data_IF_384855159722
#
_entry.id   IF_384855159722
#
_cell.length_a   1.000
_cell.length_b   1.000
_cell.length_c   1.000
_cell.angle_alpha   90.00
_cell.angle_beta   90.00
_cell.angle_gamma   90.00
#
_symmetry.space_group_name_H-M   'P 1'
#
loop_
_entity.id
_entity.type
_entity.pdbx_description
1 polymer ?
#
# COMPACT_ATOMS: atom_id res chain seq x y z
N UNK A 1 60.14 -27.29 50.43
CA UNK A 1 58.43 -26.23 50.55
C UNK A 1 58.71 -25.52 49.20
N UNK A 2 57.49 -25.75 48.72
CA UNK A 2 56.56 -25.10 47.64
C UNK A 2 56.33 -23.88 47.87
N UNK A 3 56.28 -22.71 47.06
CA UNK A 3 55.06 -21.88 46.41
C UNK A 3 56.12 -20.95 45.46
N UNK A 4 56.08 -21.11 43.85
CA UNK A 4 55.96 -20.26 43.32
C UNK A 4 54.78 -20.16 42.66
N UNK A 5 54.59 -18.39 42.90
CA UNK A 5 53.14 -18.00 43.16
C UNK A 5 52.96 -17.87 41.13
N UNK A 6 52.88 -18.45 40.51
CA UNK A 6 51.87 -18.25 39.12
C UNK A 6 50.63 -17.19 39.45
N UNK A 7 51.16 -16.00 38.78
CA UNK A 7 49.75 -15.22 38.59
C UNK A 7 49.52 -15.29 37.29
N UNK A 8 48.37 -15.63 37.09
CA UNK A 8 47.55 -16.24 35.76
C UNK A 8 46.54 -14.79 35.48
N UNK A 9 47.47 -14.15 34.68
CA UNK A 9 46.82 -13.64 33.72
C UNK A 9 45.44 -13.41 32.94
N UNK A 10 43.96 -13.79 33.99
CA UNK A 10 43.15 -14.13 32.99
C UNK A 10 42.89 -12.82 31.68
N UNK A 11 43.28 -12.59 30.73
CA UNK A 11 42.69 -12.01 29.44
C UNK A 11 41.31 -12.49 29.41
N UNK A 12 40.27 -11.63 30.04
CA UNK A 12 38.89 -11.84 29.63
C UNK A 12 39.05 -11.42 28.75
N UNK A 13 39.15 -11.88 27.05
CA UNK A 13 38.31 -11.50 25.74
C UNK A 13 37.24 -11.43 25.78
N UNK A 14 36.23 -9.88 26.50
CA UNK A 14 35.22 -9.47 25.81
C UNK A 14 34.92 -9.66 24.48
N UNK A 15 35.32 -10.58 23.67
CA UNK A 15 34.29 -10.46 22.50
C UNK A 15 32.73 -9.75 22.54
N UNK A 16 33.09 -8.58 22.72
CA UNK A 16 31.88 -8.11 21.87
C UNK A 16 31.60 -8.16 20.59
N UNK A 17 30.82 -9.38 20.56
CA UNK A 17 29.67 -10.12 19.63
C UNK A 17 29.22 -8.69 19.70
N UNK A 18 29.59 -8.03 18.15
CA UNK A 18 29.28 -6.47 17.58
C UNK A 18 27.85 -6.76 16.97
N UNK A 19 26.87 -6.84 17.73
CA UNK A 19 25.47 -6.75 16.72
C UNK A 19 25.89 -5.53 15.89
N UNK A 20 25.26 -6.43 14.36
CA UNK A 20 25.50 -5.82 13.29
C UNK A 20 24.54 -4.55 13.00
N UNK A 21 25.53 -3.35 13.20
CA UNK A 21 24.55 -1.92 13.23
C UNK A 21 23.04 -2.10 12.82
N UNK A 22 21.83 -1.60 13.20
CA UNK A 22 20.50 -1.71 12.34
C UNK A 22 20.66 -1.10 10.90
N UNK A 23 20.66 -2.13 10.07
CA UNK A 23 20.25 -1.87 8.50
C UNK A 23 19.39 -1.16 8.31
N UNK A 24 19.33 0.36 7.74
CA UNK A 24 18.30 1.12 7.40
C UNK A 24 18.61 1.05 5.60
N UNK A 25 18.03 0.42 5.14
CA UNK A 25 18.15 0.23 3.85
C UNK A 25 17.36 1.15 2.92
N UNK A 26 18.30 1.73 1.59
CA UNK A 26 17.27 2.38 0.17
C UNK A 26 16.14 1.69 0.02
N UNK A 27 15.16 2.24 -0.37
CA UNK A 27 14.17 1.91 -0.90
C UNK A 27 13.86 2.35 -2.32
N UNK A 28 13.27 1.00 -3.12
CA UNK A 28 13.01 0.84 -4.45
C UNK A 28 11.92 0.32 -4.25
N UNK A 29 11.18 1.03 -5.87
CA UNK A 29 9.76 1.09 -5.91
C UNK A 29 9.62 0.04 -7.58
N UNK A 30 8.81 -1.06 -7.93
CA UNK A 30 8.74 -1.22 -8.83
C UNK A 30 6.59 -0.92 -9.25
N UNK A 31 6.30 -0.37 -10.14
CA UNK A 31 4.62 0.14 -10.08
C UNK A 31 4.03 -1.05 -11.53
N UNK A 32 2.98 -0.67 -11.14
CA UNK A 32 1.99 -1.27 -12.08
C UNK A 32 2.60 -3.16 -12.97
N UNK A 33 3.29 -3.64 -11.72
CA UNK A 33 3.05 -5.08 -12.38
C UNK A 33 1.70 -5.73 -12.08
N UNK A 34 1.87 -7.11 -12.81
CA UNK A 34 1.02 -8.05 -12.80
C UNK A 34 1.37 -9.11 -12.13
N UNK A 35 0.28 -9.66 -11.50
CA UNK A 35 0.44 -10.57 -10.62
C UNK A 35 -0.98 -11.36 -10.43
N UNK A 36 -2.03 -11.40 -10.91
CA UNK A 36 -3.20 -11.81 -11.46
C UNK A 36 -3.08 -12.92 -12.97
N UNK A 37 -3.59 -13.62 -12.97
CA UNK A 37 -4.41 -14.31 -14.68
C UNK A 37 -4.31 -13.16 -15.38
N UNK A 38 -4.17 -13.79 -16.94
CA UNK A 38 -4.02 -12.77 -18.11
C UNK A 38 -5.44 -12.08 -18.53
N UNK A 39 -5.76 -10.94 -18.59
CA UNK A 39 -7.07 -10.17 -18.92
C UNK A 39 -7.27 -9.55 -17.36
N UNK A 40 -6.67 -9.50 -16.47
CA UNK A 40 -7.42 -9.14 -15.28
C UNK A 40 -6.69 -7.69 -15.51
N UNK A 41 -7.28 -6.54 -14.73
CA UNK A 41 -6.45 -5.20 -15.00
C UNK A 41 -6.22 -5.37 -13.32
N UNK A 42 -6.21 -5.25 -12.36
CA UNK A 42 -5.87 -5.11 -11.16
C UNK A 42 -4.44 -5.18 -11.31
N UNK A 43 -3.54 -4.56 -10.23
CA UNK A 43 -2.32 -4.51 -10.57
C UNK A 43 -1.81 -4.39 -8.91
N UNK A 44 -0.15 -4.37 -8.77
CA UNK A 44 0.75 -4.21 -7.57
C UNK A 44 1.29 -3.48 -7.66
N UNK A 45 2.15 -2.74 -7.12
CA UNK A 45 3.47 -1.39 -6.44
C UNK A 45 4.05 -3.09 -5.51
N UNK A 46 5.26 -3.01 -6.01
CA UNK A 46 6.70 -3.67 -5.23
C UNK A 46 7.69 -2.83 -4.55
N UNK A 47 7.39 -2.36 -3.46
CA UNK A 47 7.85 -2.01 -2.42
C UNK A 47 9.09 -2.95 -1.89
N UNK A 48 10.66 -2.30 -2.18
CA UNK A 48 11.53 -3.75 -1.51
C UNK A 48 13.14 -2.88 -1.52
N UNK A 49 14.02 -3.57 -0.26
CA UNK A 49 14.98 -3.06 -0.03
C UNK A 49 16.00 -2.95 -1.29
N UNK A 50 16.75 -1.72 -2.13
CA UNK A 50 17.18 -1.64 -2.88
C UNK A 50 19.00 -2.24 -2.97
N UNK A 51 19.61 -2.24 -1.71
CA UNK A 51 20.74 -2.39 -1.21
C UNK A 51 20.88 -3.74 -0.22
N UNK A 52 20.18 -4.64 -0.61
CA UNK A 52 20.43 -6.36 0.26
C UNK A 52 21.95 -6.79 0.15
N UNK A 53 22.23 -7.15 1.88
CA UNK A 53 23.68 -7.57 2.21
C UNK A 53 23.68 -9.43 1.26
N UNK A 54 25.09 -9.47 1.72
CA UNK A 54 25.38 -10.89 0.87
C UNK A 54 24.50 -11.74 2.11
N UNK A 55 23.45 -12.72 1.26
CA UNK A 55 23.16 -13.60 1.88
C UNK A 55 21.55 -13.36 2.67
N UNK A 56 21.61 -12.26 2.78
CA UNK A 56 20.47 -11.43 3.30
C UNK A 56 18.77 -11.86 2.37
N UNK A 57 18.08 -12.31 3.16
CA UNK A 57 16.46 -12.57 2.75
C UNK A 57 15.26 -11.81 3.36
N UNK A 58 14.36 -11.27 3.26
CA UNK A 58 13.41 -10.39 3.75
C UNK A 58 12.06 -10.89 3.72
N UNK A 59 11.24 -10.63 4.93
CA UNK A 59 9.76 -11.34 4.80
C UNK A 59 9.09 -10.49 4.42
N UNK A 60 7.78 -11.38 3.04
CA UNK A 60 7.14 -10.96 2.55
C UNK A 60 6.04 -10.12 3.13
N UNK A 61 5.57 -8.72 2.62
CA UNK A 61 4.29 -8.22 3.48
C UNK A 61 3.21 -7.97 2.25
N UNK A 62 2.19 -8.32 2.15
CA UNK A 62 0.84 -7.77 1.48
C UNK A 62 -0.01 -7.05 2.25
N UNK A 63 0.00 -5.87 1.17
CA UNK A 63 -0.50 -4.57 1.64
C UNK A 63 -1.90 -4.29 1.00
N UNK A 64 -3.04 -4.34 1.72
CA UNK A 64 -4.09 -3.89 1.27
C UNK A 64 -5.03 -2.94 1.48
N UNK A 65 -5.91 -2.25 0.25
CA UNK A 65 -6.11 -0.80 0.33
C UNK A 65 -7.76 -1.02 0.48
N UNK A 66 -8.01 0.04 1.34
CA UNK A 66 -8.99 0.10 1.95
C UNK A 66 -10.24 0.98 0.71
N UNK A 67 -10.77 1.86 1.14
CA UNK A 67 -12.14 2.02 0.32
C UNK A 67 -13.36 1.66 -0.14
N UNK A 68 -13.81 0.74 0.56
CA UNK A 68 -15.20 0.25 1.33
C UNK A 68 -15.27 -0.61 0.28
N UNK A 69 -14.03 -1.67 -0.63
CA UNK A 69 -14.36 -2.23 -1.48
C UNK A 69 -15.18 -2.00 -2.69
N UNK A 70 -15.68 -0.78 -2.81
CA UNK A 70 -15.69 -0.30 -4.03
C UNK A 70 -14.69 0.90 -5.08
N UNK A 71 -13.79 0.89 -3.88
CA UNK A 71 -13.10 2.02 -4.99
C UNK A 71 -11.26 1.52 -3.48
N UNK A 72 -10.64 2.77 -4.09
CA UNK A 72 -9.22 2.19 -3.31
C UNK A 72 -8.14 2.05 -4.82
N UNK A 73 -7.03 2.78 -4.30
CA UNK A 73 -6.05 2.18 -5.71
C UNK A 73 -4.40 1.85 -4.25
N UNK A 74 -3.83 1.42 -4.92
CA UNK A 74 -2.68 0.64 -4.14
C UNK A 74 -1.59 1.23 -4.19
N UNK A 75 -1.12 2.61 -4.89
CA UNK A 75 -0.75 3.88 -4.40
C UNK A 75 -1.16 4.50 -3.93
N UNK A 76 -1.97 4.47 -3.30
CA UNK A 76 -2.49 5.96 -2.06
C UNK A 76 -1.56 6.52 -1.26
N UNK A 77 -1.90 7.25 -0.63
CA UNK A 77 -0.96 7.77 0.66
C UNK A 77 -0.28 6.91 1.58
N UNK A 78 -1.82 5.99 2.53
CA UNK A 78 -1.09 5.14 3.47
C UNK A 78 -0.47 3.92 2.62
N UNK A 79 -0.60 3.45 1.59
CA UNK A 79 -0.27 2.17 1.08
C UNK A 79 1.19 2.39 0.67
N UNK A 80 1.50 4.02 0.08
CA UNK A 80 2.79 4.33 -0.06
C UNK A 80 3.61 4.55 1.34
N UNK A 81 3.16 5.22 2.45
CA UNK A 81 3.55 4.92 3.57
C UNK A 81 3.89 3.73 4.57
N UNK A 82 2.98 2.91 4.37
CA UNK A 82 3.20 1.66 5.01
C UNK A 82 4.48 0.76 3.75
N UNK A 83 4.26 0.92 2.66
CA UNK A 83 5.63 -0.20 2.06
C UNK A 83 7.08 0.40 2.29
N UNK A 84 7.35 2.26 1.88
CA UNK A 84 8.35 2.44 2.24
C UNK A 84 9.03 2.91 3.61
N UNK A 85 8.27 2.26 4.70
CA UNK A 85 9.12 2.20 6.13
C UNK A 85 8.79 1.17 6.31
N UNK A 86 8.67 -0.07 5.73
CA UNK A 86 8.35 -1.48 5.55
C UNK A 86 9.67 -1.67 4.80
N UNK A 87 10.09 -1.13 3.34
CA UNK A 87 11.56 -1.57 3.00
C UNK A 87 12.10 -1.12 3.32
N UNK A 88 11.94 0.24 3.89
CA UNK A 88 13.61 0.72 4.80
C UNK A 88 14.20 -0.27 5.92
N UNK A 89 12.88 -0.83 6.64
CA UNK A 89 13.20 -1.94 7.19
C UNK A 89 13.48 -3.21 7.02
N UNK A 90 13.86 -3.40 6.10
CA UNK A 90 14.03 -4.46 5.60
C UNK A 90 13.05 -5.73 5.12
N UNK A 91 12.25 -5.31 4.37
CA UNK A 91 11.28 -5.96 3.96
C UNK A 91 10.70 -6.02 2.53
N UNK A 92 10.45 -6.71 1.80
CA UNK A 92 9.39 -7.01 0.45
C UNK A 92 7.70 -6.78 0.36
N UNK A 93 7.79 -5.88 -0.02
CA UNK A 93 5.95 -5.48 0.11
C UNK A 93 5.27 -4.94 -1.15
N UNK A 94 4.59 -6.04 -1.35
CA UNK A 94 3.55 -5.60 -2.65
C UNK A 94 2.38 -4.84 -2.21
N UNK A 95 1.78 -4.09 -2.19
CA UNK A 95 0.31 -2.92 -2.67
C UNK A 95 -0.05 -3.25 -3.80
N UNK A 96 -1.17 -4.41 -3.30
CA UNK A 96 -2.25 -4.51 -4.42
C UNK A 96 -3.54 -3.94 -4.41
N UNK A 97 -4.07 -4.06 -5.85
CA UNK A 97 -5.74 -3.72 -6.09
C UNK A 97 -5.84 -5.53 -5.91
N UNK A 98 -7.35 -5.41 -5.94
CA UNK A 98 -8.54 -6.37 -5.89
C UNK A 98 -9.61 -6.23 -6.27
N UNK A 99 -10.63 -7.47 -7.17
CA UNK A 99 -11.69 -6.87 -7.47
C UNK A 99 -12.48 -6.32 -6.65
N UNK A 100 -12.87 -4.96 -7.27
CA UNK A 100 -13.95 -3.78 -6.49
C UNK A 100 -15.37 -4.35 -7.15
N UNK A 101 -16.30 -3.90 -6.11
CA UNK A 101 -17.18 -4.31 -6.34
C UNK A 101 -18.03 -2.55 -6.51
N UNK A 102 -17.88 -2.38 -7.94
CA UNK A 102 -17.91 -1.14 -8.51
C UNK A 102 -19.82 -0.95 -8.71
N UNK A 103 -20.53 0.19 -8.91
CA UNK A 103 -21.78 0.37 -9.28
C UNK A 103 -22.42 -0.15 -10.57
N UNK A 104 -21.17 -0.19 -11.27
CA UNK A 104 -21.16 0.13 -13.38
C UNK A 104 -21.50 -0.92 -13.98
N UNK A 105 -21.33 -2.46 -13.79
CA UNK A 105 -21.39 -3.46 -15.02
C UNK A 105 -22.38 -4.55 -13.88
N UNK A 106 -22.98 -4.65 -13.21
CA UNK A 106 -23.69 -5.75 -12.18
C UNK A 106 -24.82 -5.39 -12.27
N UNK A 107 -25.81 -6.01 -12.95
CA UNK A 107 -27.42 -5.75 -12.36
C UNK A 107 -27.50 -5.86 -11.21
N UNK A 108 -27.63 -4.63 -11.32
CA UNK A 108 -28.03 -4.52 -9.49
C UNK A 108 -27.11 -4.73 -8.45
N UNK A 109 -26.02 -5.24 -8.51
CA UNK A 109 -25.04 -5.28 -7.36
C UNK A 109 -23.62 -6.08 -7.75
N UNK A 110 -22.46 -5.75 -7.57
CA UNK A 110 -20.97 -6.07 -7.91
C UNK A 110 -20.83 -7.18 -7.33
N UNK A 111 -21.70 -8.50 -7.31
CA UNK A 111 -21.13 -9.54 -6.09
C UNK A 111 -19.24 -9.71 -6.79
N UNK A 112 -18.86 -9.47 -5.92
CA UNK A 112 -17.20 -9.67 -5.66
C UNK A 112 -16.53 -10.80 -4.91
N UNK A 113 -17.28 -11.31 -3.67
CA UNK A 113 -17.03 -11.92 -2.70
C UNK A 113 -17.47 -13.02 -3.36
N UNK A 114 -16.70 -14.48 -3.68
CA UNK A 114 -15.06 -14.20 -2.86
C UNK A 114 -14.03 -14.04 -3.74
N UNK A 115 -13.83 -13.25 -5.08
CA UNK A 115 -13.23 -12.91 -5.76
C UNK A 115 -11.82 -11.90 -5.50
N UNK A 116 -12.50 -10.87 -4.70
CA UNK A 116 -11.73 -10.08 -3.60
C UNK A 116 -10.61 -10.51 -2.86
N UNK A 117 -10.78 -11.50 -2.43
CA UNK A 117 -10.35 -12.17 -1.25
C UNK A 117 -9.16 -13.52 -1.44
N UNK A 118 -9.52 -13.84 -2.80
CA UNK A 118 -8.73 -14.96 -3.47
C UNK A 118 -7.65 -14.39 -4.55
N UNK A 119 -8.23 -13.14 -4.83
CA UNK A 119 -7.20 -12.36 -5.13
C UNK A 119 -5.95 -11.70 -4.08
N UNK A 120 -6.07 -11.46 -2.86
CA UNK A 120 -5.52 -11.12 -1.64
C UNK A 120 -4.50 -12.44 -1.62
N UNK A 121 -5.34 -13.73 -1.48
CA UNK A 121 -4.59 -14.96 -1.41
C UNK A 121 -3.14 -15.18 -2.28
N UNK A 122 -3.74 -15.10 -3.98
CA UNK A 122 -3.31 -15.00 -5.01
C UNK A 122 -1.66 -14.17 -4.98
N UNK A 123 -1.81 -12.55 -4.26
CA UNK A 123 -0.40 -12.06 -3.93
C UNK A 123 0.10 -12.61 -3.01
N UNK A 124 -0.32 -13.29 -2.37
CA UNK A 124 0.46 -14.59 -1.04
C UNK A 124 1.50 -15.47 -1.87
N UNK A 125 0.57 -15.85 -2.86
CA UNK A 125 1.48 -16.68 -4.02
C UNK A 125 2.17 -16.20 -4.95
N UNK A 126 1.94 -15.01 -5.08
CA UNK A 126 2.82 -14.12 -6.02
C UNK A 126 4.07 -14.29 -4.95
N UNK A 127 4.06 -13.39 -3.85
CA UNK A 127 5.60 -13.84 -3.30
C UNK A 127 5.88 -14.55 -3.31
N UNK A 128 5.30 -15.76 -3.26
CA UNK A 128 6.08 -17.33 -2.40
C UNK A 128 6.78 -17.62 -3.62
N UNK A 129 6.09 -17.72 -4.98
CA UNK A 129 6.84 -17.99 -6.28
C UNK A 129 7.75 -17.16 -6.72
N UNK A 130 8.11 -15.71 -6.39
CA UNK A 130 8.88 -14.62 -6.56
C UNK A 130 10.07 -15.13 -5.60
N UNK A 131 10.11 -15.62 -4.66
CA UNK A 131 10.73 -15.56 -3.42
C UNK A 131 12.48 -15.24 -3.94
N UNK A 132 12.72 -16.28 -5.03
CA UNK A 132 14.06 -16.17 -5.32
C UNK A 132 14.64 -14.99 -6.00
N UNK A 133 14.00 -14.75 -6.02
CA UNK A 133 14.12 -13.37 -7.03
C UNK A 133 14.48 -11.96 -6.37
N UNK A 134 13.23 -12.01 -5.44
CA UNK A 134 13.39 -10.98 -4.19
C UNK A 134 14.14 -10.95 -3.45
N UNK A 135 14.85 -12.45 -3.29
CA UNK A 135 15.51 -12.53 -1.76
C UNK A 135 14.50 -12.90 -0.85
N UNK A 136 13.05 -12.98 -0.85
CA UNK A 136 12.29 -13.07 -0.41
C UNK A 136 12.53 -14.29 1.20
N UNK A 137 12.14 -14.69 1.96
CA UNK A 137 11.74 -16.12 2.90
C UNK A 137 10.53 -16.50 2.42
N UNK A 138 9.90 -17.56 1.70
CA UNK A 138 8.65 -17.62 0.87
C UNK A 138 7.72 -18.07 2.42
N UNK A 139 8.41 -18.64 3.92
CA UNK A 139 7.70 -19.31 4.87
C UNK A 139 7.67 -18.04 5.54
N UNK A 140 7.84 -16.57 5.09
CA UNK A 140 7.51 -15.62 6.44
C UNK A 140 7.00 -14.51 5.63
N UNK A 141 5.69 -14.85 5.36
CA UNK A 141 4.63 -13.29 4.88
C UNK A 141 3.28 -13.37 5.89
N UNK A 142 3.63 -11.71 5.82
CA UNK A 142 2.60 -11.40 6.53
C UNK A 142 1.60 -10.69 5.75
N UNK A 143 0.30 -10.09 5.69
CA UNK A 143 -0.96 -9.33 5.41
C UNK A 143 -0.42 -7.90 6.44
N UNK A 144 -1.21 -6.33 5.69
CA UNK A 144 -1.69 -5.48 6.10
C UNK A 144 -2.39 -4.88 5.36
N UNK A 145 -3.87 -4.21 6.09
CA UNK A 145 -4.68 -3.63 5.48
C UNK A 145 -5.48 -2.47 6.29
N UNK A 146 -6.19 -1.63 5.61
CA UNK A 146 -7.14 -0.92 6.22
C UNK A 146 -8.27 -0.80 5.99
N UNK A 147 -9.16 -0.60 7.09
CA UNK A 147 -10.71 -0.81 6.76
C UNK A 147 -11.45 -1.73 6.10
N UNK A 148 -11.69 -1.77 4.59
CA UNK A 148 -12.09 -2.68 3.84
C UNK A 148 -10.75 -3.60 3.58
N UNK A 149 -9.59 -3.54 3.17
CA UNK A 149 -8.18 -4.08 3.41
C UNK A 149 -7.62 -4.57 4.53
N UNK A 150 -8.15 -3.90 5.62
CA UNK A 150 -8.05 -4.59 6.62
C UNK A 150 -9.01 -5.81 7.25
N UNK A 151 -10.37 -5.62 6.43
CA UNK A 151 -11.18 -6.90 6.51
C UNK A 151 -10.47 -7.90 5.70
N UNK A 152 -10.03 -7.58 4.82
CA UNK A 152 -9.29 -8.67 3.89
C UNK A 152 -8.14 -9.44 4.22
N UNK A 153 -6.89 -8.36 5.10
CA UNK A 153 -5.89 -8.56 5.55
C UNK A 153 -6.56 -9.99 6.61
N UNK A 154 -7.39 -9.52 7.28
CA UNK A 154 -7.99 -10.21 8.57
C UNK A 154 -8.69 -11.86 7.69
N UNK A 155 -9.21 -11.92 6.85
CA UNK A 155 -10.11 -12.98 6.48
C UNK A 155 -8.28 -13.73 5.42
N UNK A 156 -7.81 -13.35 4.41
CA UNK A 156 -6.46 -13.66 4.29
C UNK A 156 -5.42 -14.51 5.73
N UNK A 157 -5.47 -14.12 6.36
CA UNK A 157 -4.91 -14.68 7.91
C UNK A 157 -5.77 -15.86 8.58
N UNK A 158 -6.90 -15.99 8.35
CA UNK A 158 -8.25 -16.89 9.68
C UNK A 158 -8.50 -17.49 8.49
N UNK A 159 -8.64 -17.27 7.15
CA UNK A 159 -9.34 -18.36 6.08
C UNK A 159 -8.95 -19.55 5.67
N UNK A 160 -8.44 -20.36 6.72
CA UNK A 160 -8.13 -22.12 5.82
C UNK A 160 -8.45 -22.06 4.79
N UNK A 161 -8.09 -23.42 4.15
CA UNK A 161 -8.43 -24.29 3.21
C UNK A 161 -9.97 -24.80 3.23
N UNK A 162 -10.24 -25.25 4.48
CA UNK A 162 -11.95 -25.06 4.67
C UNK A 162 -12.83 -23.98 4.86
N UNK A 163 -12.67 -22.74 4.96
CA UNK A 163 -13.28 -21.86 4.61
C UNK A 163 -14.04 -21.68 3.28
N UNK A 164 -12.81 -22.28 2.22
CA UNK A 164 -13.81 -22.79 0.49
C UNK A 164 -13.19 -21.37 0.00
N UNK A 165 -12.51 -20.65 0.84
CA UNK A 165 -11.98 -19.07 0.40
C UNK A 165 -10.75 -19.23 -0.61
N UNK A 166 -10.22 -20.22 -1.10
CA UNK A 166 -8.57 -20.61 -1.51
C UNK A 166 -9.26 -19.84 -3.41
N UNK A 167 -7.86 -19.69 -4.06
CA UNK A 167 -8.35 -19.13 -5.24
C UNK A 167 -7.96 -20.32 -5.99
N UNK A 168 -8.66 -20.27 -7.32
CA UNK A 168 -8.62 -21.73 -8.44
C UNK A 168 -7.31 -21.58 -8.93
N UNK A 169 -6.78 -21.56 -9.73
CA UNK A 169 -5.56 -22.28 -11.31
C UNK A 169 -5.27 -20.31 -11.32
N UNK A 170 -4.13 -19.66 -11.55
CA UNK A 170 -2.85 -20.54 -12.03
C UNK A 170 -2.26 -21.38 -11.55
N UNK A 171 -2.50 -21.12 -9.80
CA UNK A 171 -1.00 -21.75 -9.06
C UNK A 171 -2.25 -22.96 -8.12
N UNK A 172 -2.60 -23.65 -7.97
CA UNK A 172 -3.54 -24.38 -7.24
C UNK A 172 -2.08 -25.29 -6.25
N UNK A 173 -2.35 -25.32 -5.05
CA UNK A 173 -1.33 -26.29 -4.76
C UNK A 173 -0.21 -25.34 -4.21
N UNK A 174 -0.02 -24.04 -4.22
CA UNK A 174 0.55 -23.31 -3.91
C UNK A 174 -0.15 -22.47 -2.52
N UNK A 175 0.64 -23.02 -1.41
CA UNK A 175 0.20 -22.32 0.06
C UNK A 175 -0.31 -20.77 0.29
N UNK A 176 -1.61 -20.33 0.73
CA UNK A 176 -1.92 -19.16 0.81
C UNK A 176 -1.76 -18.65 2.75
N UNK A 177 -1.80 -19.36 3.38
CA UNK A 177 -1.25 -18.82 4.81
C UNK A 177 0.03 -17.35 4.86
N UNK A 178 -0.49 -17.04 5.79
CA UNK A 178 0.89 -16.23 6.42
C UNK A 178 0.74 -15.99 7.34
N UNK A 179 1.55 -15.80 8.17
CA UNK A 179 2.16 -15.93 9.66
C UNK A 179 2.72 -14.82 10.38
N UNK A 180 1.93 -13.57 10.02
CA UNK A 180 1.44 -12.52 10.82
C UNK A 180 0.67 -11.51 10.00
N UNK A 181 -0.62 -11.00 11.10
CA UNK A 181 -1.31 -10.04 10.37
C UNK A 181 -1.89 -8.80 10.97
N UNK A 182 -1.88 -7.61 10.30
CA UNK A 182 -1.97 -6.21 10.84
C UNK A 182 -3.32 -5.67 10.15
N UNK A 183 -3.79 -5.53 11.41
CA UNK A 183 -5.66 -4.68 10.91
C UNK A 183 -5.68 -3.30 11.16
N UNK A 184 -5.61 -2.88 10.73
CA UNK A 184 -6.34 -1.62 10.58
C UNK A 184 -7.51 -0.78 10.70
N UNK A 185 -8.43 -0.48 11.70
CA UNK A 185 -9.16 -0.11 11.70
C UNK A 185 -10.52 -1.08 10.58
N UNK A 186 -10.45 -2.27 10.33
CA UNK A 186 -10.67 -2.94 9.63
C UNK A 186 -12.57 -3.41 10.49
N UNK A 187 -13.40 -3.95 9.26
CA UNK A 187 -14.64 -5.25 9.21
C UNK A 187 -14.33 -6.52 10.00
N UNK A 188 -14.66 -6.58 11.44
CA UNK A 188 -13.98 -8.10 11.05
C UNK A 188 -15.73 -9.23 11.55
N UNK A 189 -16.61 -8.23 12.04
CA UNK A 189 -17.78 -8.92 11.78
C UNK A 189 -18.61 -8.46 10.30
N UNK A 190 -19.09 -8.87 9.60
CA UNK A 190 -19.14 -8.58 8.18
C UNK A 190 -20.69 -8.64 7.83
N UNK A 191 -20.97 -9.56 8.54
CA UNK A 191 -22.29 -10.03 9.34
C UNK A 191 -23.33 -8.91 9.94
N UNK A 192 -22.50 -8.31 10.72
CA UNK A 192 -22.85 -7.28 11.36
C UNK A 192 -24.08 -7.31 12.89
N UNK A 193 -24.26 -9.17 12.94
CA UNK A 193 -25.42 -9.66 13.62
C UNK A 193 -25.01 -9.22 15.40
N UNK A 194 -23.39 -9.18 15.27
CA UNK A 194 -23.48 -8.54 16.84
C UNK A 194 -22.83 -7.13 17.51
N UNK A 195 -24.12 -6.19 16.68
CA UNK A 195 -24.48 -4.86 17.18
C UNK A 195 -23.23 -4.36 16.69
N UNK A 196 -22.44 -4.43 16.02
CA UNK A 196 -21.30 -4.20 15.43
C UNK A 196 -21.19 -2.70 14.10
N UNK A 197 -21.92 -1.63 14.07
CA UNK A 197 -22.57 -0.63 13.37
C UNK A 197 -21.62 -0.42 12.46
N UNK A 198 -21.77 -0.05 11.60
CA UNK A 198 -20.75 0.72 10.24
C UNK A 198 -21.35 1.20 9.58
N UNK A 199 -21.08 2.57 9.17
CA UNK A 199 -21.77 3.65 7.95
C UNK A 199 -21.56 2.77 6.49
N UNK A 200 -20.97 1.51 6.02
CA UNK A 200 -20.62 0.75 4.60
C UNK A 200 -21.31 0.02 4.16
N UNK A 201 -22.96 -0.05 5.14
CA UNK A 201 -24.08 -1.30 4.65
C UNK A 201 -24.00 -1.47 3.70
N UNK A 202 -24.39 -0.64 2.30
CA UNK A 202 -24.59 -0.23 1.14
C UNK A 202 -23.31 -1.02 0.52
N UNK A 203 -22.26 -0.92 0.83
CA UNK A 203 -20.82 -1.24 0.35
C UNK A 203 -20.56 -2.78 0.25
N UNK A 204 -21.38 -3.32 1.58
CA UNK A 204 -21.06 -4.66 1.98
C UNK A 204 -22.35 -5.78 1.15
N UNK A 205 -23.31 -4.88 1.32
CA UNK A 205 -24.77 -5.52 0.23
C UNK A 205 -23.96 -5.39 -1.26
N UNK A 206 -23.63 -4.61 -1.74
CA UNK A 206 -23.11 -4.68 -3.15
C UNK A 206 -22.20 -5.73 -2.98
N UNK A 207 -20.79 -6.19 -2.29
CA UNK A 207 -19.89 -6.60 -2.09
C UNK A 207 -20.42 -8.30 -2.19
N UNK A 208 -21.62 -8.93 -1.73
CA UNK A 208 -22.18 -9.73 -1.59
C UNK A 208 -23.43 -10.11 -2.25
N UNK A 209 -23.37 -9.24 -2.73
CA UNK A 209 -24.57 -9.24 -4.18
C UNK A 209 -25.85 -9.22 -3.54
N UNK A 210 -26.45 -9.41 -2.23
CA UNK A 210 -27.82 -9.18 -1.71
C UNK A 210 -27.54 -8.93 -0.10
N UNK A 211 -28.92 -8.46 0.70
CA UNK A 211 -28.68 -7.57 2.04
C UNK A 211 -28.67 -9.11 2.92
N UNK A 212 -28.01 -8.94 4.16
CA UNK A 212 -28.09 -10.19 4.90
C UNK A 212 -29.60 -10.35 5.38
N UNK A 213 -29.63 -11.67 5.14
CA UNK A 213 -30.76 -12.46 5.73
C UNK A 213 -30.74 -13.93 6.74
N UNK A 214 -31.23 -14.55 7.22
CA UNK A 214 -31.77 -15.93 7.70
C UNK A 214 -31.00 -16.61 6.87
N UNK A 215 -31.53 -16.59 5.71
CA UNK A 215 -31.28 -17.88 4.66
C UNK A 215 -29.97 -17.52 3.89
N UNK A 216 -29.42 -16.62 3.82
CA UNK A 216 -27.71 -16.39 3.45
C UNK A 216 -26.68 -16.28 4.69
N UNK A 217 -27.07 -16.35 5.61
CA UNK A 217 -26.19 -15.97 6.86
C UNK A 217 -25.03 -16.67 6.57
N UNK A 218 -24.60 -18.05 6.22
CA UNK A 218 -23.66 -18.74 6.22
C UNK A 218 -22.72 -17.75 5.46
N UNK A 219 -23.16 -17.35 4.33
CA UNK A 219 -22.73 -16.77 3.22
C UNK A 219 -21.69 -15.39 3.91
N UNK A 220 -22.86 -14.40 4.92
CA UNK A 220 -21.84 -13.85 5.49
C UNK A 220 -21.17 -13.84 6.40
N UNK A 221 -21.58 -14.74 7.22
CA UNK A 221 -20.17 -15.27 8.02
C UNK A 221 -18.95 -15.64 7.53
N UNK A 222 -19.17 -16.56 6.13
CA UNK A 222 -17.62 -16.85 5.29
C UNK A 222 -17.22 -15.19 5.39
N UNK A 223 -17.67 -14.43 4.95
CA UNK A 223 -17.47 -12.68 5.12
C UNK A 223 -16.57 -12.17 6.00
N UNK A 224 -16.53 -13.23 7.33
CA UNK A 224 -16.49 -12.25 8.63
C UNK A 224 -15.17 -13.12 9.50
N UNK A 225 -14.20 -12.65 9.48
CA UNK A 225 -12.64 -12.96 10.10
C UNK A 225 -12.91 -13.59 11.36
N UNK A 226 -14.37 -12.81 12.16
CA UNK A 226 -14.00 -13.38 13.45
C UNK A 226 -14.73 -14.39 13.06
N UNK A 227 -15.62 -15.52 12.69
CA UNK A 227 -16.06 -16.34 12.28
C UNK A 227 -15.79 -17.62 11.84
N UNK A 228 -14.55 -17.22 11.68
CA UNK A 228 -13.35 -18.54 10.84
C UNK A 228 -11.98 -18.73 11.75
N UNK A 229 -12.07 -17.91 13.20
CA UNK A 229 -10.61 -18.23 13.79
C UNK A 229 -10.59 -19.39 14.46
N UNK A 230 -9.45 -20.12 13.84
CA UNK A 230 -9.01 -21.62 14.64
C UNK A 230 -7.44 -21.07 15.43
N UNK A 231 -7.46 -22.03 16.44
CA UNK A 231 -6.34 -21.56 16.78
C UNK A 231 -4.71 -22.27 16.34
N UNK A 232 -4.81 -22.61 15.04
CA UNK A 232 -2.99 -22.56 13.94
C UNK A 232 -3.38 -21.02 13.56
N UNK A 233 -4.31 -19.73 13.52
CA UNK A 233 -3.91 -19.01 13.21
C UNK A 233 -2.77 -17.97 13.53
N UNK A 234 -2.51 -17.52 12.51
CA UNK A 234 -1.03 -16.44 13.16
C UNK A 234 -1.38 -15.21 13.90
N UNK A 235 -1.00 -14.76 14.59
CA UNK A 235 -0.51 -13.72 15.41
C UNK A 235 -1.67 -12.64 14.49
N UNK A 236 -2.11 -11.90 15.26
CA UNK A 236 -3.24 -10.84 14.79
C UNK A 236 -2.42 -9.23 15.52
N UNK A 237 -2.63 -8.13 15.14
CA UNK A 237 -2.34 -7.06 15.52
C UNK A 237 -3.68 -6.39 15.20
N UNK A 238 -4.14 -5.75 15.97
CA UNK A 238 -5.45 -5.14 15.84
C UNK A 238 -4.99 -3.13 16.43
N UNK A 239 -5.19 -2.13 15.22
CA UNK A 239 -5.54 -0.76 15.69
C UNK A 239 -6.82 -0.35 14.97
N UNK A 240 -6.78 0.02 16.16
CA UNK A 240 -8.38 0.92 15.79
C UNK A 240 -8.87 2.44 16.67
N UNK A 241 -8.89 3.38 16.32
CA UNK A 241 -9.55 4.44 16.69
C UNK A 241 -11.16 4.38 17.25
N UNK A 242 -11.10 5.36 18.59
CA UNK A 242 -12.26 5.11 19.34
C UNK A 242 -13.28 6.28 18.59
N UNK A 243 -12.48 7.29 18.32
CA UNK A 243 -13.47 8.05 17.42
C UNK A 243 -13.79 8.31 15.96
N UNK A 244 -13.73 6.51 15.69
CA UNK A 244 -13.59 6.22 14.19
C UNK A 244 -15.15 6.13 14.21
N UNK A 245 -16.08 7.32 13.19
CA UNK A 245 -17.35 6.80 12.33
C UNK A 245 -17.99 6.74 11.77
N UNK A 246 -16.98 5.36 11.03
CA UNK A 246 -17.04 4.82 9.75
C UNK A 246 -17.43 3.34 10.32
N UNK A 247 -16.33 2.52 10.68
CA UNK A 247 -16.07 1.28 11.26
C UNK A 247 -16.31 1.55 13.08
N UNK A 248 -17.39 1.13 13.60
CA UNK A 248 -17.27 1.57 15.12
C UNK A 248 -15.98 0.44 15.88
N UNK A 249 -15.06 0.48 16.47
CA UNK A 249 -13.84 0.19 17.33
C UNK A 249 -14.74 -1.13 18.02
N UNK A 250 -15.35 -1.53 17.65
CA UNK A 250 -16.20 -2.56 18.36
C UNK A 250 -16.07 -3.90 17.60
N UNK A 251 -15.74 -3.58 16.48
CA UNK A 251 -15.40 -4.66 15.37
C UNK A 251 -13.78 -5.79 15.70
N UNK A 252 -13.21 -4.54 16.30
CA UNK A 252 -11.25 -4.85 16.64
C UNK A 252 -11.91 -5.39 18.43
N UNK A 253 -12.41 -4.92 19.55
CA UNK A 253 -12.87 -5.76 20.58
C UNK A 253 -13.39 -7.05 20.20
N UNK A 254 -14.46 -6.78 19.23
CA UNK A 254 -14.97 -8.50 19.22
C UNK A 254 -14.31 -9.63 19.02
N UNK A 255 -13.44 -9.22 17.98
CA UNK A 255 -12.28 -9.67 17.36
C UNK A 255 -11.52 -10.27 18.14
N UNK A 256 -10.97 -9.18 19.01
CA UNK A 256 -9.77 -9.69 20.04
C UNK A 256 -10.20 -10.77 21.16
N UNK A 257 -11.84 -10.79 21.74
CA UNK A 257 -12.03 -11.58 22.63
C UNK A 257 -12.12 -13.01 22.03
N UNK A 258 -12.79 -13.20 20.54
CA UNK A 258 -12.83 -14.03 19.74
C UNK A 258 -11.15 -15.04 19.87
N UNK A 259 -10.51 -13.97 19.22
CA UNK A 259 -9.04 -14.67 19.36
C UNK A 259 -8.21 -14.82 20.79
N UNK A 260 -8.58 -14.62 21.84
CA UNK A 260 -8.62 -14.79 23.50
C UNK A 260 -9.42 -16.01 23.84
N UNK A 261 -10.52 -16.10 23.26
CA UNK A 261 -11.23 -17.55 23.20
C UNK A 261 -10.46 -18.68 22.83
N UNK A 262 -9.89 -18.57 21.44
CA UNK A 262 -9.26 -19.34 20.51
C UNK A 262 -8.22 -19.80 20.60
N UNK A 263 -7.34 -18.89 22.10
CA UNK A 263 -5.71 -18.57 22.46
C UNK A 263 -5.05 -18.40 21.15
N UNK A 264 -5.34 -17.67 20.26
CA UNK A 264 -4.31 -16.93 19.27
C UNK A 264 -4.06 -16.04 19.58
N UNK A 265 -2.50 -15.65 19.62
CA UNK A 265 -1.64 -14.33 19.90
C UNK A 265 -2.27 -13.18 19.46
N UNK A 266 -2.61 -12.37 19.71
CA UNK A 266 -3.06 -10.93 19.73
C UNK A 266 -2.63 -9.79 20.39
N UNK A 267 -2.53 -8.65 19.78
CA UNK A 267 -2.72 -7.10 20.24
C UNK A 267 -4.02 -6.17 19.99
N UNK A 268 -4.40 -5.50 20.45
CA UNK A 268 -5.32 -4.68 20.59
C UNK A 268 -5.03 -3.29 20.97
N UNK A 269 -4.79 -1.77 19.88
CA UNK A 269 -3.88 -0.81 20.56
C UNK A 269 -5.39 -0.16 20.11
N UNK A 270 -6.02 0.64 20.84
CA UNK A 270 -6.99 1.94 20.91
C UNK A 270 -6.44 3.20 20.84
N UNK A 271 -6.73 3.56 19.84
CA UNK A 271 -6.20 5.11 19.69
C UNK A 271 -7.16 6.28 19.73
N UNK A 272 -7.18 7.03 21.01
CA UNK A 272 -7.85 8.51 21.41
C UNK A 272 -7.06 9.54 20.50
N UNK A 273 -8.71 9.88 20.52
CA UNK A 273 -8.37 11.73 19.35
C UNK A 273 -8.28 11.52 17.56
N UNK A 274 -8.78 10.22 17.61
CA UNK A 274 -8.17 10.05 16.01
C UNK A 274 -9.56 9.48 15.55
N UNK A 275 -9.46 9.43 13.95
CA UNK A 275 -10.75 8.99 13.91
C UNK A 275 -10.17 7.71 12.42
N UNK A 276 -11.22 7.71 11.34
CA UNK A 276 -10.88 6.49 10.44
C UNK A 276 -10.05 7.31 8.98
N UNK A 277 -9.54 5.91 8.28
CA UNK A 277 -8.28 6.18 7.28
C UNK A 277 -6.63 6.52 7.83
N UNK A 278 -6.39 6.52 9.16
CA UNK A 278 -5.09 6.63 9.25
C UNK A 278 -3.67 5.91 8.80
N UNK A 279 -3.02 6.37 8.64
CA UNK A 279 -1.34 5.37 8.24
C UNK A 279 -0.56 5.25 9.53
N UNK A 280 0.75 4.88 9.31
CA UNK A 280 1.44 4.23 10.50
C UNK A 280 1.96 5.30 10.87
N UNK A 281 1.65 6.97 10.16
CA UNK A 281 2.38 8.24 10.97
C UNK A 281 1.24 8.48 11.37
N UNK A 282 0.46 9.18 10.28
CA UNK A 282 -0.60 10.68 9.95
C UNK A 282 -1.84 10.46 9.71
N UNK A 283 -2.60 11.18 10.21
CA UNK A 283 -4.03 11.05 10.15
C UNK A 283 -4.85 12.28 9.79
N UNK A 284 -5.51 12.41 8.32
CA UNK A 284 -5.46 14.08 7.69
C UNK A 284 -4.42 15.19 8.24
N UNK A 285 -3.55 14.76 8.49
CA UNK A 285 -2.20 15.54 8.33
C UNK A 285 -1.57 15.84 10.15
N UNK A 286 -2.40 15.25 10.72
CA UNK A 286 -2.35 15.34 12.83
C UNK A 286 -1.42 14.01 12.37
N UNK A 287 -0.08 14.35 13.13
CA UNK A 287 0.63 13.08 13.31
C UNK A 287 0.19 12.15 14.31
N UNK A 288 0.38 10.48 14.15
CA UNK A 288 -0.06 9.53 14.91
C UNK A 288 1.00 9.90 15.71
N UNK A 289 0.41 8.91 17.49
CA UNK A 289 1.56 8.44 18.29
C UNK A 289 2.80 7.87 17.19
N UNK A 290 3.95 7.76 18.06
CA UNK A 290 5.00 7.31 17.38
C UNK A 290 5.10 5.56 17.53
N UNK A 291 4.05 5.46 18.57
CA UNK A 291 3.95 4.28 19.40
C UNK A 291 3.30 3.49 18.02
N UNK A 292 2.22 4.09 17.11
CA UNK A 292 1.68 3.17 16.04
C UNK A 292 2.22 2.76 15.11
N UNK A 293 3.53 3.61 14.50
CA UNK A 293 4.65 2.82 13.87
C UNK A 293 5.58 1.98 14.26
N UNK A 294 5.95 2.07 15.12
CA UNK A 294 7.06 1.18 16.21
C UNK A 294 6.26 -0.20 16.52
N UNK A 295 5.55 -0.05 16.81
CA UNK A 295 4.10 -0.97 17.22
C UNK A 295 3.71 -2.21 16.03
N UNK A 296 3.44 -1.38 14.95
CA UNK A 296 3.66 -2.26 13.42
C UNK A 296 4.90 -3.36 13.36
N UNK A 297 6.06 -2.07 13.41
CA UNK A 297 7.27 -3.00 12.70
C UNK A 297 7.71 -3.50 13.80
N UNK A 298 7.63 -3.71 15.25
CA UNK A 298 7.70 -4.75 16.23
C UNK A 298 7.27 -6.00 16.21
N UNK A 299 6.12 -5.96 15.86
CA UNK A 299 5.07 -6.91 15.72
C UNK A 299 5.60 -7.55 14.59
N UNK A 300 6.31 -7.15 13.45
CA UNK A 300 6.62 -8.06 11.99
C UNK A 300 7.73 -8.61 12.42
N UNK A 301 8.87 -7.77 13.18
CA UNK A 301 10.03 -8.09 13.64
C UNK A 301 10.19 -9.56 14.11
N UNK A 302 9.36 -9.25 15.27
CA UNK A 302 9.14 -10.74 16.40
C UNK A 302 8.73 -11.96 15.74
N UNK A 303 7.39 -11.70 14.72
CA UNK A 303 6.94 -12.86 14.40
C UNK A 303 7.57 -13.37 12.53
N UNK A 304 8.17 -12.37 12.32
CA UNK A 304 8.50 -12.57 10.85
C UNK A 304 10.02 -12.70 10.93
N UNK A 305 10.81 -11.73 12.13
CA UNK A 305 11.99 -11.71 11.79
C UNK A 305 12.89 -12.48 12.99
N UNK A 306 11.79 -12.80 14.09
CA UNK A 306 12.27 -14.06 15.30
C UNK A 306 13.18 -12.60 16.54
N UNK A 307 13.12 -11.57 15.94
CA UNK A 307 13.61 -10.28 16.82
C UNK A 307 13.11 -9.91 18.32
N UNK A 308 13.83 -10.20 19.22
CA UNK A 308 13.55 -9.54 20.54
C UNK A 308 13.20 -7.91 20.52
N UNK A 309 12.60 -8.14 21.71
CA UNK A 309 11.93 -6.66 21.58
C UNK A 309 13.55 -5.57 21.78
N UNK A 310 14.22 -5.59 22.31
CA UNK A 310 15.75 -4.97 22.46
C UNK A 310 16.22 -4.61 20.70
N UNK A 311 16.39 -5.62 20.40
CA UNK A 311 17.03 -5.79 18.65
C UNK A 311 15.92 -4.82 17.67
N UNK A 312 14.48 -4.79 18.07
CA UNK A 312 13.85 -3.72 17.51
C UNK A 312 13.55 -2.43 17.82
N UNK A 313 13.97 -2.24 18.88
CA UNK A 313 14.19 -1.02 19.60
C UNK A 313 15.64 -0.11 18.48
N UNK A 314 16.08 -1.03 18.96
CA UNK A 314 17.54 -0.69 17.69
C UNK A 314 17.37 0.19 16.57
N UNK A 315 16.97 -0.67 16.14
CA UNK A 315 16.31 -0.74 14.52
C UNK A 315 15.45 0.53 14.18
N UNK A 316 14.32 0.93 15.21
CA UNK A 316 13.53 1.85 15.76
C UNK A 316 14.87 3.29 15.53
N UNK A 317 15.64 3.34 16.92
CA UNK A 317 16.53 4.05 16.94
C UNK A 317 17.38 4.62 15.70
N UNK A 318 17.72 3.87 14.95
CA UNK A 318 18.77 4.18 13.66
C UNK A 318 17.81 4.43 12.32
N UNK A 319 16.02 3.71 12.65
CA UNK A 319 15.30 5.01 11.44
C UNK A 319 15.41 6.18 12.19
N UNK A 320 15.24 6.47 13.17
CA UNK A 320 14.90 7.70 13.65
C UNK A 320 15.75 8.58 13.58
N UNK A 321 17.28 8.12 13.41
CA UNK A 321 18.30 8.91 13.16
C UNK A 321 18.56 9.34 11.89
N UNK A 322 18.36 8.40 11.09
CA UNK A 322 18.19 7.82 9.75
C UNK A 322 17.35 9.85 8.92
N UNK A 323 16.32 9.32 9.79
CA UNK A 323 15.09 9.80 8.81
C UNK A 323 15.90 11.96 9.64
N UNK A 324 16.15 11.99 10.69
CA UNK A 324 16.82 13.52 11.20
C UNK A 324 17.67 14.10 10.60
N UNK A 325 18.46 12.78 9.75
CA UNK A 325 19.35 13.15 8.61
C UNK A 325 19.30 13.63 7.56
N UNK A 326 17.96 12.73 6.95
CA UNK A 326 17.23 12.76 5.76
C UNK A 326 15.51 13.21 5.41
N UNK A 327 15.78 14.40 5.67
CA UNK A 327 14.34 14.96 6.25
C UNK A 327 13.66 15.10 4.67
N UNK A 328 14.12 14.86 3.22
CA UNK A 328 13.32 14.88 2.90
C UNK A 328 12.75 13.06 2.51
N UNK A 329 13.39 11.94 2.89
CA UNK A 329 13.14 10.53 3.11
C UNK A 329 12.10 10.63 4.13
N UNK A 330 11.94 11.32 5.37
CA UNK A 330 10.68 11.79 6.27
C UNK A 330 9.57 12.21 5.89
N UNK A 331 9.50 13.16 4.34
CA UNK A 331 8.35 13.92 4.06
C UNK A 331 7.22 12.90 3.10
N UNK A 332 8.31 11.61 2.34
CA UNK A 332 7.55 11.20 1.60
C UNK A 332 7.83 9.80 1.78
N UNK A 333 8.61 8.73 2.98
CA UNK A 333 8.84 7.30 2.48
C UNK A 333 9.18 7.29 1.41
N UNK A 334 9.85 7.91 0.35
CA UNK A 334 10.46 7.54 -0.96
C UNK A 334 11.74 8.72 -1.12
N UNK A 335 12.51 8.19 -1.04
CA UNK A 335 14.17 8.56 -1.96
C UNK A 335 14.02 7.69 -3.05
N UNK A 336 13.01 8.16 -4.01
CA UNK A 336 12.96 7.29 -5.48
C UNK A 336 14.41 7.06 -5.73
N UNK A 337 15.03 5.94 -5.21
CA UNK A 337 16.03 5.16 -6.32
C UNK A 337 15.52 4.43 -7.47
N UNK A 338 14.84 5.35 -8.20
CA UNK A 338 14.21 4.57 -9.50
C UNK A 338 15.37 3.82 -10.43
N UNK A 339 15.66 2.32 -9.77
CA UNK A 339 16.67 1.18 -10.61
C UNK A 339 15.75 1.13 -11.63
N UNK A 340 16.12 1.14 -12.95
CA UNK A 340 16.02 0.55 -14.03
C UNK A 340 17.19 0.81 -14.88
N UNK A 341 18.94 1.06 -14.56
CA UNK A 341 19.76 1.11 -15.74
C UNK A 341 19.30 0.49 -17.43
N UNK A 342 18.54 1.06 -18.24
CA UNK A 342 19.21 0.48 -19.46
C UNK A 342 20.84 0.34 -20.09
N UNK A 343 21.19 -0.91 -19.88
CA UNK A 343 22.64 -0.49 -20.17
C UNK A 343 23.08 -0.08 -21.24
N UNK A 344 23.88 0.50 -21.42
CA UNK A 344 24.65 1.00 -23.00
C UNK A 344 25.40 0.04 -23.36
N UNK A 345 24.60 -0.61 -24.39
CA UNK A 345 25.60 -0.96 -25.54
C UNK A 345 26.18 -0.04 -26.42
N UNK A 346 27.39 -0.16 -26.51
CA UNK A 346 28.19 0.81 -27.13
C UNK A 346 27.92 0.77 -28.69
N UNK A 347 27.88 1.26 -29.42
CA UNK A 347 27.53 1.45 -30.72
C UNK A 347 26.29 0.86 -31.44
N UNK A 348 25.55 1.71 -31.90
CA UNK A 348 24.48 1.36 -32.74
C UNK A 348 23.89 2.72 -33.29
N UNK A 349 24.71 3.08 -34.11
CA UNK A 349 24.08 4.02 -35.17
C UNK A 349 22.83 3.92 -35.77
N UNK A 350 21.44 5.35 -35.10
CA UNK A 350 20.32 5.43 -35.96
C UNK A 350 19.48 4.13 -36.39
N UNK A 351 18.88 3.83 -35.55
CA UNK A 351 17.41 3.41 -35.53
C UNK A 351 16.31 3.77 -36.61
N UNK A 352 16.25 3.49 -37.87
CA UNK A 352 15.35 4.09 -38.77
C UNK A 352 14.31 3.13 -38.78
N UNK A 353 12.41 3.22 -38.35
CA UNK A 353 11.77 2.92 -38.75
C UNK A 353 10.71 3.64 -39.49
N UNK A 354 10.97 2.54 -40.84
CA UNK A 354 9.74 3.07 -41.88
C UNK A 354 8.21 2.47 -41.72
N UNK A 355 7.66 3.71 -41.31
CA UNK A 355 6.30 3.32 -41.67
C UNK A 355 5.82 3.33 -43.03
N UNK A 356 4.58 2.51 -43.06
CA UNK A 356 3.76 1.87 -44.31
C UNK A 356 3.69 2.99 -45.81
N UNK A 357 4.13 4.48 -44.87
CA UNK A 357 3.32 5.50 -45.76
C UNK A 357 4.21 6.39 -45.87
N UNK A 358 5.60 6.33 -45.95
CA UNK A 358 7.07 7.21 -46.33
C UNK A 358 7.68 8.22 -45.75
N UNK A 359 6.90 8.40 -44.15
CA UNK A 359 7.40 9.84 -43.01
C UNK A 359 8.31 9.61 -42.59
N UNK A 360 9.55 10.32 -42.50
CA UNK A 360 11.11 10.50 -41.43
C UNK A 360 10.33 11.20 -40.18
N UNK A 361 10.51 11.10 -39.48
CA UNK A 361 10.52 12.08 -38.37
C UNK A 361 11.73 11.52 -37.27
N UNK A 362 12.60 12.96 -37.13
CA UNK A 362 13.61 13.19 -36.17
C UNK A 362 13.34 13.74 -34.80
N UNK A 363 13.67 13.20 -33.43
CA UNK A 363 13.59 13.76 -32.55
C UNK A 363 14.90 14.72 -31.40
N UNK A 364 14.74 15.52 -31.76
CA UNK A 364 15.39 16.36 -31.06
C UNK A 364 15.82 16.56 -29.50
N UNK A 365 16.93 17.20 -29.26
CA UNK A 365 17.53 17.04 -27.60
C UNK A 365 16.19 18.33 -26.29
N UNK A 366 16.80 18.45 -25.57
CA UNK A 366 16.36 19.31 -24.61
C UNK A 366 16.72 20.58 -23.99
N UNK A 367 15.93 21.81 -23.81
CA UNK A 367 16.69 22.58 -23.28
C UNK A 367 16.11 23.73 -21.87
N UNK A 368 17.12 23.36 -21.04
CA UNK A 368 16.66 24.43 -20.19
C UNK A 368 16.15 25.98 -20.36
N UNK A 369 15.46 26.22 -19.66
CA UNK A 369 15.12 28.24 -19.90
C UNK A 369 14.92 28.41 -18.44
N UNK A 370 15.32 29.65 -18.13
CA UNK A 370 15.11 30.81 -16.99
C UNK A 370 14.05 31.66 -17.16
N UNK A 371 13.38 31.91 -16.27
CA UNK A 371 12.06 32.78 -16.13
C UNK A 371 12.19 34.17 -15.97
N UNK A 372 11.96 35.00 -16.51
CA UNK A 372 11.85 36.31 -15.91
C UNK A 372 10.96 37.15 -15.88
N UNK A 373 10.66 37.51 -14.83
CA UNK A 373 9.75 38.66 -14.00
C UNK A 373 8.16 38.77 -14.78
N UNK A 374 7.26 38.35 -13.89
CA UNK A 374 6.24 39.03 -13.48
C UNK A 374 5.15 39.24 -12.36
N UNK A 375 5.43 40.58 -11.51
CA UNK A 375 4.91 40.31 -10.47
C UNK A 375 4.13 41.66 -9.63
N UNK A 376 2.93 42.28 -8.86
CA UNK A 376 2.20 40.99 -8.03
C UNK A 376 1.22 41.70 -7.56
N UNK A 377 -0.06 40.20 -7.83
CA UNK A 377 -0.48 40.69 -6.15
C UNK A 377 -0.86 39.14 -6.01
N UNK A 378 0.07 38.71 -5.01
CA UNK A 378 -0.28 37.77 -3.94
C UNK A 378 -1.16 36.35 -4.25
N UNK A 379 -0.15 35.19 -4.61
CA UNK A 379 -0.26 34.04 -4.93
C UNK A 379 1.02 33.41 -4.06
N UNK A 380 1.37 33.98 -3.33
CA UNK A 380 2.24 33.52 -2.36
C UNK A 380 1.38 32.08 -1.20
N UNK A 381 0.55 31.89 -1.62
CA UNK A 381 -1.11 31.18 -1.25
C UNK A 381 -0.42 29.61 -2.17
N UNK A 382 -0.35 29.83 -2.57
CA UNK A 382 -0.13 28.27 -3.92
C UNK A 382 1.51 28.20 -4.14
N UNK A 383 1.68 27.27 -3.16
CA UNK A 383 3.32 27.25 -3.64
C UNK A 383 3.58 25.44 -4.17
N UNK A 384 2.19 24.96 -4.37
CA UNK A 384 2.45 23.31 -4.97
C UNK A 384 1.86 23.37 -6.38
N UNK A 385 3.18 23.13 -7.37
CA UNK A 385 2.47 22.80 -8.83
C UNK A 385 1.74 21.59 -8.97
N UNK A 386 0.77 21.78 -8.42
CA UNK A 386 -0.24 20.01 -8.58
C UNK A 386 -0.88 19.90 -9.70
N UNK A 387 -0.23 19.00 -10.46
CA UNK A 387 -0.96 18.41 -12.22
C UNK A 387 -2.88 18.12 -12.05
N UNK A 388 -2.55 18.44 -13.01
CA UNK A 388 -3.74 18.63 -13.51
C UNK A 388 -4.44 17.07 -14.33
N UNK A 389 -5.44 16.63 -13.53
CA UNK A 389 -5.92 15.38 -14.27
C UNK A 389 -7.34 15.88 -15.17
N UNK A 390 -7.22 15.37 -16.42
CA UNK A 390 -8.39 16.00 -17.61
C UNK A 390 -9.10 14.43 -18.07
N UNK A 391 -10.35 13.88 -17.83
CA UNK A 391 -10.65 12.96 -18.50
C UNK A 391 -11.51 13.35 -19.70
N UNK A 392 -11.19 12.74 -20.79
CA UNK A 392 -11.92 12.88 -21.88
C UNK A 392 -11.45 12.07 -23.14
N UNK A 393 -12.57 11.46 -24.02
CA UNK A 393 -12.00 11.25 -25.74
C UNK A 393 -11.53 11.89 -26.35
N UNK A 394 -10.61 11.72 -26.41
CA UNK A 394 -9.08 12.47 -27.07
C UNK A 394 -9.11 11.94 -28.50
N UNK A 395 -9.64 10.90 -29.66
CA UNK A 395 -9.58 10.34 -30.40
C UNK A 395 -10.05 11.66 -31.40
N UNK A 396 -9.10 12.19 -32.54
CA UNK A 396 -9.45 12.49 -34.09
C UNK A 396 -9.78 14.14 -33.52
N UNK A 397 -9.66 14.93 -32.35
CA UNK A 397 -10.14 16.30 -32.66
C UNK A 397 -9.28 16.89 -31.83
N UNK A 398 -9.01 18.10 -32.70
CA UNK A 398 -8.13 19.10 -32.40
C UNK A 398 -8.71 20.18 -31.47
N UNK A 399 -9.75 20.01 -30.79
CA UNK A 399 -10.33 20.93 -29.35
C UNK A 399 -10.72 19.70 -28.53
N UNK A 400 -10.73 19.82 -27.66
CA UNK A 400 -11.93 18.81 -26.42
C UNK A 400 -12.97 19.47 -25.48
N UNK A 401 -13.57 20.10 -25.55
CA UNK A 401 -14.28 20.28 -24.22
C UNK A 401 -14.68 19.51 -22.85
N UNK A 402 -13.76 19.58 -22.14
CA UNK A 402 -13.66 18.82 -20.47
C UNK A 402 -14.82 19.77 -19.48
N UNK A 403 -15.65 18.74 -19.15
CA UNK A 403 -16.40 18.55 -18.51
C UNK A 403 -16.41 18.58 -16.76
N UNK A 404 -15.08 17.37 -16.48
CA UNK A 404 -14.66 17.24 -15.19
C UNK A 404 -12.89 17.44 -15.33
N UNK A 405 -12.66 18.44 -14.00
CA UNK A 405 -11.39 19.16 -14.12
C UNK A 405 -10.78 18.82 -12.87
N UNK A 406 -9.66 17.44 -12.51
CA UNK A 406 -9.37 17.35 -11.39
C UNK A 406 -8.35 18.01 -10.69
N UNK A 407 -8.01 18.10 -9.48
CA UNK A 407 -6.52 19.06 -9.02
C UNK A 407 -5.99 17.89 -7.88
N UNK A 408 -4.76 17.16 -8.54
CA UNK A 408 -3.92 16.31 -7.92
C UNK A 408 -3.75 16.69 -6.54
N UNK A 409 -3.90 15.55 -5.74
CA UNK A 409 -3.07 15.98 -4.19
C UNK A 409 -3.90 16.52 -3.26
N UNK A 410 -5.45 16.93 -3.02
CA UNK A 410 -6.47 16.79 -2.44
C UNK A 410 -7.75 16.04 -2.59
N UNK A 411 -8.36 15.50 -1.49
CA UNK A 411 -9.75 15.11 -1.71
C UNK A 411 -10.61 16.31 -1.61
N UNK A 412 -11.07 16.78 -2.70
CA UNK A 412 -12.19 17.52 -3.00
C UNK A 412 -12.65 16.97 -4.25
N UNK A 413 -13.86 17.02 -4.84
CA UNK A 413 -14.88 16.54 -5.89
C UNK A 413 -14.16 17.87 -6.48
N UNK A 414 -15.13 17.45 -8.27
CA UNK A 414 -15.33 18.34 -9.28
C UNK A 414 -15.44 19.99 -8.09
N UNK A 415 -14.49 20.77 -9.39
CA UNK A 415 -14.62 22.21 -9.30
C UNK A 415 -16.16 22.45 -9.58
N UNK A 416 -16.84 22.69 -9.00
CA UNK A 416 -18.58 23.70 -9.39
C UNK A 416 -18.37 24.63 -10.46
N UNK A 417 -18.80 24.59 -11.31
CA UNK A 417 -18.55 25.47 -12.43
C UNK A 417 -17.67 25.96 -13.46
N UNK A 418 -16.72 25.22 -13.32
CA UNK A 418 -15.81 25.19 -14.59
C UNK A 418 -15.70 24.35 -15.55
N UNK A 419 -15.55 25.20 -16.53
CA UNK A 419 -15.75 24.32 -17.93
C UNK A 419 -14.19 24.46 -19.10
N UNK A 420 -13.56 23.66 -19.59
CA UNK A 420 -12.18 24.10 -19.80
C UNK A 420 -12.07 23.22 -21.70
N UNK A 421 -11.27 23.84 -22.23
CA UNK A 421 -11.14 23.80 -23.34
C UNK A 421 -9.49 23.14 -23.45
N UNK A 422 -9.45 22.05 -23.85
CA UNK A 422 -7.91 21.82 -24.32
C UNK A 422 -7.94 22.29 -26.09
N UNK A 423 -7.01 22.25 -26.36
CA UNK A 423 -6.30 22.67 -27.92
C UNK A 423 -5.18 21.89 -28.03
N UNK A 424 -4.90 21.41 -29.23
CA UNK A 424 -3.77 20.92 -29.22
C UNK A 424 -2.74 21.57 -30.44
N UNK A 425 -1.84 21.69 -29.67
CA UNK A 425 -0.38 22.92 -30.86
C UNK A 425 0.48 21.48 -31.34
N UNK A 426 1.24 22.39 -31.83
CA UNK A 426 2.66 21.77 -32.66
C UNK A 426 3.21 20.69 -32.11
N UNK A 427 3.46 20.94 -30.43
CA UNK A 427 4.24 20.75 -29.63
C UNK A 427 4.06 20.39 -28.17
N UNK A 428 2.36 20.13 -28.21
CA UNK A 428 1.68 19.80 -27.07
C UNK A 428 0.01 20.16 -26.89
N UNK A 429 -0.25 20.09 -25.35
CA UNK A 429 -1.73 20.04 -25.12
C UNK A 429 -1.67 21.05 -24.28
N UNK A 430 -2.94 22.25 -24.95
CA UNK A 430 -2.75 23.37 -24.12
C UNK A 430 -4.12 23.65 -23.32
N UNK A 431 -4.42 24.03 -22.23
CA UNK A 431 -5.88 23.90 -21.48
C UNK A 431 -6.20 25.00 -20.97
N UNK A 432 -7.45 25.77 -21.76
CA UNK A 432 -7.66 26.90 -21.02
C UNK A 432 -9.30 26.84 -20.52
N UNK A 433 -8.76 27.62 -18.93
CA UNK A 433 -9.38 27.32 -18.20
C UNK A 433 -10.65 28.60 -17.66
N UNK A 434 -12.01 28.09 -17.56
CA UNK A 434 -12.45 29.67 -17.70
C UNK A 434 -13.37 29.31 -16.53
N UNK A 435 -13.23 31.03 -15.78
CA UNK A 435 -13.83 30.84 -14.41
C UNK A 435 -14.73 31.93 -14.07
N UNK A 436 -16.03 32.68 -14.75
CA UNK A 436 -16.69 33.30 -14.87
C UNK A 436 -16.07 34.03 -15.88
N UNK A 437 -15.92 36.04 -16.16
CA UNK A 437 -15.32 36.27 -17.48
C UNK A 437 -13.81 36.47 -17.47
N UNK A 438 -12.94 35.51 -16.23
CA UNK A 438 -11.35 35.59 -17.09
C UNK A 438 -10.99 34.19 -17.51
N UNK A 439 -10.07 33.84 -18.45
CA UNK A 439 -9.68 33.16 -18.69
C UNK A 439 -8.14 32.84 -18.44
N UNK A 440 -7.38 31.72 -18.24
CA UNK A 440 -6.05 31.36 -17.68
C UNK A 440 -6.06 30.13 -18.68
N UNK A 441 -4.18 30.59 -19.55
CA UNK A 441 -3.91 29.37 -20.22
C UNK A 441 -3.08 28.49 -19.52
N UNK A 442 -2.98 27.69 -19.44
CA UNK A 442 -1.46 26.79 -18.82
C UNK A 442 -1.01 25.94 -19.69
N UNK A 443 0.38 25.59 -20.84
CA UNK A 443 0.79 24.64 -20.91
C UNK A 443 0.71 23.13 -20.69
N UNK A 444 0.40 22.08 -21.02
CA UNK A 444 0.30 20.57 -20.25
C UNK A 444 1.53 20.00 -21.17
N UNK A 445 2.62 19.48 -20.10
CA UNK A 445 3.84 18.65 -21.16
C UNK A 445 2.61 17.09 -20.64
N UNK A 446 2.42 16.52 -22.40
CA UNK A 446 1.71 15.36 -21.66
C UNK A 446 3.05 13.90 -21.85
N UNK A 447 3.18 12.94 -21.09
CA UNK A 447 4.45 12.30 -21.06
C UNK A 447 4.01 10.71 -21.68
#
# INVERSE_FOLDING_TARGET
MLKKRIITLAVILISSLGLAEPVIHKVAVRENLEFLEPGRTERMDLYYPADPQPGEKFPGIVIIHGGGWTGGIRNAEREVNIGSNLARMGYVSISIEYRLATAGNVKKYGKTFPVNIQDCKKAVQWLRKHAEELKLNPSKIGTIGGSAGGHLAALTAVAGPEAGLEPAAPNPGIDTSVQACVNLYGVMDFAGFRNSRTAVKKSRERVMGCPPSTENLKLWQSASPIHLVDPKDPPILQIHAKADTTVNYNQAVIMKEELDRKKVYNELILLDGYGHMFSLQRWHGKPLPELVRQRVLAFYDRFLKGLTPAESAERFAALEAFEKNHPEAAKYGISAVSSGKIEKKADAKEMTVSLPDGGKKVFGKAFDMKLEKAEPADISQLKDKLPVVVQGDFSGKDTVKCSRIFLAGRNRGRIPGRTGILRKQEDGWALALTAGKKVTLRKLLIS
#
